data_IF_083105879071
#
_entry.id   IF_083105879071
#
_cell.length_a   1.000
_cell.length_b   1.000
_cell.length_c   1.000
_cell.angle_alpha   90.00
_cell.angle_beta   90.00
_cell.angle_gamma   90.00
#
_symmetry.space_group_name_H-M   'P 1'
#
loop_
_entity.id
_entity.type
_entity.pdbx_description
1 polymer ?
#
# COMPACT_ATOMS: atom_id res chain seq x y z
N UNK A 1 -3.81 24.62 0.79
CA UNK A 1 -5.20 24.85 -0.10
C UNK A 1 -5.31 24.77 -1.60
N UNK A 2 -4.44 23.76 -1.95
CA UNK A 2 -5.06 23.34 -3.35
C UNK A 2 -5.63 22.41 -3.62
N UNK A 3 -6.26 21.52 -2.36
CA UNK A 3 -6.73 19.95 -2.68
C UNK A 3 -7.98 20.45 -2.83
N UNK A 4 -8.80 21.37 -2.42
CA UNK A 4 -10.06 21.67 -2.37
C UNK A 4 -10.42 21.71 -4.11
N UNK A 5 -9.98 22.51 -5.17
CA UNK A 5 -10.50 23.02 -6.46
C UNK A 5 -10.39 21.84 -6.82
N UNK A 6 -9.24 21.04 -6.72
CA UNK A 6 -9.31 19.84 -7.44
C UNK A 6 -10.56 18.85 -7.00
N UNK A 7 -11.44 18.74 -6.12
CA UNK A 7 -12.43 18.28 -5.83
C UNK A 7 -13.95 18.74 -6.13
N UNK A 8 -13.54 19.95 -6.61
CA UNK A 8 -14.88 20.76 -7.02
C UNK A 8 -15.05 21.01 -8.88
N UNK A 9 -13.88 20.82 -9.35
CA UNK A 9 -13.55 20.66 -10.68
C UNK A 9 -14.45 19.36 -10.94
N UNK A 10 -14.63 18.46 -10.17
CA UNK A 10 -15.13 16.45 -10.54
C UNK A 10 -16.34 16.61 -10.53
N UNK A 11 -17.43 18.06 -10.68
CA UNK A 11 -18.72 18.27 -10.61
C UNK A 11 -19.21 17.76 -11.57
N UNK A 12 -18.86 16.85 -12.39
CA UNK A 12 -19.70 16.53 -13.75
C UNK A 12 -19.76 15.34 -14.59
N UNK A 13 -20.04 14.42 -13.23
CA UNK A 13 -20.74 12.76 -14.03
C UNK A 13 -19.82 11.71 -14.17
N UNK A 14 -18.95 11.87 -13.44
CA UNK A 14 -17.71 10.85 -13.83
C UNK A 14 -17.00 10.27 -12.48
N UNK A 15 -17.45 10.37 -11.37
CA UNK A 15 -16.50 9.68 -9.89
C UNK A 15 -18.01 9.13 -9.23
N UNK A 16 -17.66 8.16 -8.70
CA UNK A 16 -18.30 7.32 -7.56
C UNK A 16 -18.48 7.64 -6.11
N UNK A 17 -19.27 7.62 -5.69
CA UNK A 17 -19.53 7.95 -4.28
C UNK A 17 -18.85 6.64 -3.39
N UNK A 18 -18.89 5.72 -4.00
CA UNK A 18 -18.90 4.37 -3.10
C UNK A 18 -17.90 4.31 -3.51
N UNK A 19 -16.68 4.41 -5.03
CA UNK A 19 -15.79 4.22 -5.07
C UNK A 19 -14.97 5.01 -4.28
N UNK A 20 -15.34 6.42 -4.02
CA UNK A 20 -14.43 7.38 -3.21
C UNK A 20 -14.62 7.09 -1.50
N UNK A 21 -15.58 6.72 -1.08
CA UNK A 21 -15.58 5.68 0.14
C UNK A 21 -14.84 4.70 0.54
N UNK A 22 -14.54 3.93 -0.69
CA UNK A 22 -13.27 2.38 -0.60
C UNK A 22 -12.21 3.17 -0.54
N UNK A 23 -12.08 3.91 -1.43
CA UNK A 23 -10.64 4.95 -1.47
C UNK A 23 -10.10 5.32 -0.18
N UNK A 24 -11.17 6.15 0.45
CA UNK A 24 -11.03 6.34 1.85
C UNK A 24 -10.71 5.83 2.85
N UNK A 25 -11.41 4.53 2.83
CA UNK A 25 -11.16 3.55 3.66
C UNK A 25 -9.85 2.81 3.39
N UNK A 26 -9.32 2.30 2.69
CA UNK A 26 -8.43 1.75 2.22
C UNK A 26 -7.21 2.84 2.85
N UNK A 27 -7.32 4.11 2.32
CA UNK A 27 -6.24 5.34 2.68
C UNK A 27 -5.99 5.08 4.46
N UNK A 28 -6.99 5.13 5.29
CA UNK A 28 -7.14 5.14 6.47
C UNK A 28 -6.67 4.00 7.20
N UNK A 29 -7.28 3.18 6.44
CA UNK A 29 -6.70 1.62 7.03
C UNK A 29 -5.07 1.43 6.58
N UNK A 30 -4.63 1.53 6.27
CA UNK A 30 -3.35 1.47 5.57
C UNK A 30 -2.40 2.21 6.55
N UNK A 31 -2.51 3.44 7.43
CA UNK A 31 -1.72 3.63 8.59
C UNK A 31 -1.52 3.04 9.27
N UNK A 32 -2.67 2.56 10.41
CA UNK A 32 -2.65 1.87 11.43
C UNK A 32 -1.63 0.48 11.17
N UNK A 33 -2.05 0.03 9.35
CA UNK A 33 -0.86 -1.41 9.28
C UNK A 33 0.48 -0.69 8.79
N UNK A 34 0.71 0.14 8.58
CA UNK A 34 1.86 0.62 8.59
C UNK A 34 2.77 1.10 9.98
N UNK A 35 1.59 1.70 11.04
CA UNK A 35 2.42 1.86 12.43
C UNK A 35 2.74 0.47 12.66
N UNK A 36 2.14 -0.54 13.02
CA UNK A 36 1.98 -1.62 13.32
C UNK A 36 3.27 -2.45 12.41
N UNK A 37 3.61 -2.33 11.17
CA UNK A 37 4.46 -3.02 10.52
C UNK A 37 5.83 -1.97 11.00
N UNK A 38 5.99 -0.72 10.76
CA UNK A 38 7.11 0.16 11.88
C UNK A 38 7.29 -0.53 13.01
N UNK A 39 6.31 -0.20 13.60
CA UNK A 39 6.97 -0.69 15.40
C UNK A 39 7.43 -2.14 15.52
N UNK A 40 6.98 -2.89 14.43
CA UNK A 40 7.50 -4.31 14.48
C UNK A 40 8.91 -4.61 14.33
N UNK A 41 9.05 -3.97 12.89
CA UNK A 41 10.91 -3.63 12.32
C UNK A 41 11.67 -2.90 13.33
N UNK A 42 11.16 -1.73 14.18
CA UNK A 42 11.75 -0.80 15.35
C UNK A 42 12.26 -1.63 16.19
N UNK A 43 11.37 -2.89 16.38
CA UNK A 43 12.16 -4.07 17.60
C UNK A 43 13.05 -5.10 16.93
N UNK A 44 13.22 -5.33 15.87
CA UNK A 44 13.39 -6.71 15.33
C UNK A 44 14.69 -6.24 14.31
N UNK A 45 14.55 -5.15 13.96
CA UNK A 45 15.59 -4.51 12.73
C UNK A 45 15.86 -2.81 13.43
N UNK A 46 16.82 -2.38 14.22
CA UNK A 46 16.95 -1.00 14.57
C UNK A 46 17.76 -0.56 13.76
N UNK A 47 18.75 -1.31 12.32
CA UNK A 47 19.28 -0.43 11.50
C UNK A 47 17.88 0.29 10.57
N UNK A 48 16.89 -0.50 10.42
CA UNK A 48 15.57 0.30 9.72
C UNK A 48 15.68 1.50 9.99
N UNK A 49 15.88 2.10 11.43
CA UNK A 49 15.80 3.85 11.69
C UNK A 49 16.52 4.74 10.81
N UNK A 50 17.60 3.99 10.19
CA UNK A 50 18.40 4.82 9.52
C UNK A 50 17.94 5.94 7.91
N UNK A 51 16.53 4.45 7.89
CA UNK A 51 16.10 4.77 6.60
C UNK A 51 15.39 6.05 6.47
N UNK A 52 14.89 6.56 7.94
CA UNK A 52 13.80 7.33 8.43
C UNK A 52 12.43 7.23 7.65
N UNK A 53 12.36 8.76 6.94
CA UNK A 53 10.69 8.92 6.59
C UNK A 53 10.69 8.25 5.00
N UNK A 54 11.45 7.84 4.72
CA UNK A 54 11.82 7.19 2.72
C UNK A 54 12.05 5.67 3.47
N UNK A 55 11.98 4.79 4.92
CA UNK A 55 11.54 3.68 4.87
C UNK A 55 10.32 3.65 5.53
N UNK A 56 9.54 4.57 5.74
CA UNK A 56 8.23 4.62 6.73
C UNK A 56 7.40 4.80 5.54
N UNK A 57 8.17 5.28 4.18
CA UNK A 57 6.86 5.93 3.09
C UNK A 57 6.70 4.07 2.21
N UNK A 58 8.12 3.73 2.48
CA UNK A 58 8.14 2.50 1.14
C UNK A 58 6.93 1.72 2.45
N UNK A 59 7.30 1.14 3.59
CA UNK A 59 6.03 0.71 4.02
C UNK A 59 4.76 0.76 3.69
N UNK A 60 4.59 2.43 4.06
CA UNK A 60 3.11 2.70 3.51
C UNK A 60 2.53 2.35 2.31
N UNK A 61 3.43 2.94 1.31
CA UNK A 61 3.04 2.64 -0.58
C UNK A 61 2.81 1.00 -0.56
N UNK A 62 3.28 0.22 0.14
CA UNK A 62 3.25 -1.58 -0.15
C UNK A 62 1.86 -1.54 0.95
N UNK A 63 1.85 -1.29 2.06
CA UNK A 63 0.60 -1.56 2.75
C UNK A 63 -0.56 -0.75 2.04
N UNK A 64 -0.59 0.19 1.45
CA UNK A 64 -1.68 0.58 0.54
C UNK A 64 -2.22 0.29 -0.60
N UNK A 65 -0.96 -0.31 -1.45
CA UNK A 65 -1.06 -1.53 -2.32
C UNK A 65 -2.04 -2.59 -1.91
N UNK A 66 -1.45 -3.19 -0.73
CA UNK A 66 -1.71 -4.00 -0.51
C UNK A 66 -3.25 -4.46 -0.06
N UNK A 67 -3.70 -3.07 1.01
CA UNK A 67 -5.04 -2.85 0.93
C UNK A 67 -5.75 -2.36 0.20
N UNK A 68 -5.86 -1.62 -1.16
CA UNK A 68 -6.53 -1.21 -1.78
C UNK A 68 -6.78 -2.38 -2.90
N UNK A 69 -5.68 -3.36 -2.87
CA UNK A 69 -5.98 -4.52 -4.02
C UNK A 69 -6.85 -5.65 -3.09
N UNK A 70 -6.95 -5.88 -2.33
CA UNK A 70 -7.79 -6.98 -1.00
C UNK A 70 -9.04 -5.79 -0.79
N UNK A 71 -9.02 -5.15 -1.09
CA UNK A 71 -10.22 -4.26 -1.21
C UNK A 71 -11.42 -3.58 -2.08
N UNK A 72 -10.83 -3.91 -3.51
CA UNK A 72 -10.63 -4.02 -4.81
C UNK A 72 -11.67 -5.36 -5.13
N UNK A 73 -10.51 -5.89 -4.89
CA UNK A 73 -10.79 -7.57 -5.04
C UNK A 73 -12.59 -8.11 -4.21
N UNK A 74 -12.55 -7.51 -2.50
CA UNK A 74 -13.59 -7.87 -1.88
C UNK A 74 -14.70 -7.03 -1.94
N UNK A 75 -14.77 -6.20 -1.79
CA UNK A 75 -15.66 -5.05 -2.10
C UNK A 75 -16.33 -4.14 -3.10
N UNK A 76 -15.57 -4.51 -3.96
CA UNK A 76 -15.57 -3.76 -5.83
C UNK A 76 -15.78 -4.78 -6.42
N UNK A 77 -15.26 -6.17 -6.63
CA UNK A 77 -15.48 -7.39 -7.43
C UNK A 77 -14.35 -6.94 -8.39
N UNK A 78 -13.16 -5.93 -8.42
CA UNK A 78 -12.10 -5.46 -8.97
C UNK A 78 -11.16 -7.31 -9.56
N UNK A 79 -10.95 -7.44 -10.36
CA UNK A 79 -9.98 -8.73 -10.67
C UNK A 79 -8.92 -8.35 -10.93
N UNK A 80 -7.84 -9.25 -10.43
CA UNK A 80 -6.14 -8.82 -10.80
C UNK A 80 -5.91 -9.52 -11.72
N UNK A 81 -5.03 -8.46 -12.66
CA UNK A 81 -4.78 -9.09 -14.16
C UNK A 81 -3.18 -9.63 -13.69
N UNK A 82 -2.34 -9.43 -12.77
CA UNK A 82 -1.38 -10.17 -12.62
C UNK A 82 -1.04 -11.53 -11.94
N UNK A 83 -0.72 -12.38 -13.09
CA UNK A 83 -0.80 -13.74 -12.35
C UNK A 83 -0.14 -14.00 -11.53
N UNK A 84 0.66 -13.16 -10.71
CA UNK A 84 1.10 -14.11 -9.40
C UNK A 84 0.23 -13.09 -8.54
N UNK A 85 0.44 -12.55 -8.49
CA UNK A 85 -1.00 -11.22 -7.43
C UNK A 85 -2.08 -12.07 -7.06
N UNK A 86 -2.64 -12.46 -8.75
CA UNK A 86 -3.73 -13.54 -8.34
C UNK A 86 -3.64 -15.23 -7.76
N UNK A 87 -2.89 -15.51 -8.21
CA UNK A 87 -2.74 -16.55 -7.81
C UNK A 87 -2.35 -16.39 -5.81
N UNK A 88 -1.92 -15.51 -5.49
CA UNK A 88 -1.76 -15.30 -3.98
C UNK A 88 -3.04 -14.78 -3.21
N UNK A 89 -3.97 -13.73 -4.56
CA UNK A 89 -5.18 -13.53 -3.80
C UNK A 89 -6.27 -14.92 -3.32
N UNK A 90 -5.97 -16.23 -4.55
CA UNK A 90 -6.84 -17.57 -4.56
C UNK A 90 -6.02 -18.25 -3.81
N UNK A 91 -5.28 -18.17 -2.78
CA UNK A 91 -5.19 -18.67 -1.81
C UNK A 91 -5.67 -19.19 -0.99
N UNK A 92 -6.42 -20.45 -1.18
CA UNK A 92 -7.96 -21.11 -0.93
C UNK A 92 -7.72 -21.42 0.86
N UNK A 93 -8.73 -21.62 1.34
CA UNK A 93 -8.40 -21.95 2.91
C UNK A 93 -8.51 -21.10 4.00
N UNK A 94 -8.13 -19.81 3.48
CA UNK A 94 -7.74 -18.54 4.84
C UNK A 94 -9.42 -18.42 4.71
N UNK A 95 -9.70 -17.74 6.23
CA UNK A 95 -10.48 -16.80 6.86
C UNK A 95 -10.22 -15.75 6.40
N UNK A 96 -11.86 -15.39 5.53
CA UNK A 96 -11.58 -13.66 4.84
C UNK A 96 -11.77 -13.00 6.51
N UNK A 97 -11.75 -11.60 6.02
CA UNK A 97 -11.60 -10.56 7.28
C UNK A 97 -12.76 -9.48 6.83
N UNK A 98 -13.10 -9.00 7.95
CA UNK A 98 -14.18 -7.90 6.98
C UNK A 98 -14.08 -7.10 6.13
N UNK A 99 -13.12 -6.57 5.87
CA UNK A 99 -12.59 -5.10 4.88
C UNK A 99 -11.90 -5.85 3.96
N UNK A 100 -10.65 -6.56 4.24
CA UNK A 100 -9.64 -7.34 3.20
C UNK A 100 -10.25 -8.26 2.55
N UNK A 101 -11.36 -9.07 2.75
CA UNK A 101 -11.55 -10.22 2.39
C UNK A 101 -10.33 -11.42 2.35
N UNK A 102 -10.05 -12.64 1.79
CA UNK A 102 -9.30 -13.47 1.47
C UNK A 102 -7.99 -12.64 1.15
N UNK A 103 -7.92 -11.24 0.48
CA UNK A 103 -7.13 -11.14 -0.03
C UNK A 103 -6.05 -10.49 0.74
N UNK A 104 -6.02 -10.55 2.50
CA UNK A 104 -5.10 -10.59 3.27
C UNK A 104 -3.46 -10.98 3.55
N UNK A 105 -3.56 -12.42 2.34
CA UNK A 105 -2.35 -13.11 2.05
C UNK A 105 -1.41 -12.02 1.03
N UNK A 106 -1.79 -11.33 0.44
CA UNK A 106 -1.55 -10.61 -0.61
C UNK A 106 -1.05 -9.16 0.05
N UNK A 107 -1.68 -8.75 1.49
CA UNK A 107 -1.13 -7.88 2.24
C UNK A 107 0.09 -8.25 2.97
N UNK A 108 -0.03 -9.23 3.41
CA UNK A 108 1.15 -9.55 4.31
C UNK A 108 2.22 -10.01 3.01
N UNK A 109 2.29 -10.46 2.64
CA UNK A 109 4.04 -10.22 1.54
C UNK A 109 3.60 -8.96 0.98
N UNK A 110 2.97 -8.46 0.86
CA UNK A 110 3.83 -6.73 0.56
C UNK A 110 4.00 -6.12 1.64
N UNK A 111 3.67 -6.39 2.80
CA UNK A 111 4.45 -5.64 4.24
C UNK A 111 5.89 -6.34 4.35
N UNK A 112 5.84 -7.70 4.36
CA UNK A 112 7.12 -8.59 4.69
C UNK A 112 8.07 -8.22 3.60
N UNK A 113 7.69 -8.01 2.35
CA UNK A 113 8.07 -7.63 0.90
C UNK A 113 9.28 -5.95 1.24
N UNK A 114 8.36 -5.62 2.05
CA UNK A 114 8.33 -4.00 2.13
C UNK A 114 9.29 -3.69 3.44
N UNK A 115 8.90 -4.41 4.66
CA UNK A 115 9.72 -4.52 5.84
C UNK A 115 11.33 -5.52 5.54
N UNK A 116 11.39 -6.11 4.56
CA UNK A 116 12.90 -6.75 4.37
C UNK A 116 13.88 -5.72 3.46
N UNK A 117 12.98 -5.10 3.06
CA UNK A 117 13.73 -4.35 2.00
C UNK A 117 14.33 -3.06 2.66
N UNK A 118 12.99 -2.45 3.74
CA UNK A 118 13.91 -1.39 4.56
C UNK A 118 15.08 -2.25 5.41
N UNK A 119 14.84 -3.33 6.24
CA UNK A 119 16.17 -4.02 6.62
C UNK A 119 16.81 -3.78 6.10
N UNK A 120 17.25 -4.23 4.91
CA UNK A 120 18.34 -4.68 3.94
C UNK A 120 18.86 -3.78 3.54
N UNK A 121 18.14 -2.78 3.17
CA UNK A 121 18.55 -1.51 2.85
C UNK A 121 19.44 -0.41 4.27
N UNK A 122 19.09 -0.67 5.29
CA UNK A 122 19.18 0.13 6.35
C UNK A 122 21.02 0.14 6.61
N UNK A 123 21.67 -1.23 6.48
CA UNK A 123 23.33 -0.84 6.35
C UNK A 123 23.75 -0.18 4.87
N UNK A 124 22.73 0.08 4.02
CA UNK A 124 23.26 1.09 2.83
C UNK A 124 22.98 2.21 2.51
N UNK A 125 22.12 2.70 3.07
CA UNK A 125 21.57 3.70 3.86
C UNK A 125 22.80 4.53 4.89
N UNK A 126 23.07 3.90 5.45
CA UNK A 126 24.27 4.46 6.31
C UNK A 126 25.64 4.54 5.66
N UNK A 127 25.93 3.42 4.56
CA UNK A 127 27.07 3.90 4.30
C UNK A 127 27.19 4.68 2.91
N UNK A 128 25.86 4.90 2.40
CA UNK A 128 25.70 5.49 1.32
C UNK A 128 24.21 6.45 1.09
N UNK A 129 23.99 7.48 1.85
CA UNK A 129 22.69 7.95 1.90
C UNK A 129 22.29 8.32 0.78
N UNK A 130 22.83 8.74 -0.15
CA UNK A 130 21.98 9.62 -1.63
C UNK A 130 21.46 8.17 -2.05
N UNK A 131 22.49 7.26 -2.51
CA UNK A 131 22.12 6.20 -2.84
C UNK A 131 21.01 5.02 -2.80
N UNK A 132 21.63 4.35 -1.08
CA UNK A 132 20.55 3.92 -0.23
C UNK A 132 19.24 4.66 -0.28
N UNK A 133 19.04 5.77 -0.27
CA UNK A 133 17.59 6.48 0.17
C UNK A 133 16.87 6.48 -1.35
N UNK A 134 17.65 6.77 -2.22
CA UNK A 134 17.06 7.10 -3.89
C UNK A 134 16.74 5.49 -4.35
N UNK A 135 17.16 4.75 -3.97
CA UNK A 135 16.77 3.04 -4.34
C UNK A 135 15.82 2.97 -3.05
N UNK A 136 15.52 2.98 -1.95
CA UNK A 136 14.07 2.84 -1.14
C UNK A 136 13.31 3.88 -1.34
N UNK A 137 13.22 4.87 -2.24
CA UNK A 137 12.22 5.91 -2.57
C UNK A 137 12.00 5.14 -3.73
N UNK A 138 12.50 4.76 -4.51
CA UNK A 138 12.28 3.73 -5.92
C UNK A 138 11.47 2.97 -5.52
N UNK A 139 11.57 1.71 -4.11
CA UNK A 139 10.81 0.52 -3.63
C UNK A 139 9.33 1.38 -3.07
N UNK A 140 9.58 2.48 -2.73
CA UNK A 140 8.01 3.16 -2.48
C UNK A 140 7.21 3.53 -3.46
N UNK A 141 7.91 4.20 -4.62
CA UNK A 141 7.43 4.15 -5.75
C UNK A 141 6.97 3.36 -6.27
N UNK A 142 7.57 2.17 -6.23
CA UNK A 142 7.23 0.69 -6.87
C UNK A 142 5.46 -0.17 -6.02
N UNK A 143 5.23 0.75 -4.66
CA UNK A 143 4.47 0.06 -3.77
C UNK A 143 3.16 1.19 -4.05
N UNK A 144 3.28 2.83 -4.26
CA UNK A 144 2.43 3.58 -4.76
C UNK A 144 1.80 3.77 -5.58
N UNK A 145 2.46 3.18 -6.93
CA UNK A 145 2.04 3.17 -7.91
C UNK A 145 0.42 3.02 -8.57
N UNK A 146 0.93 1.22 -8.30
CA UNK A 146 -0.55 0.32 -7.93
C UNK A 146 -1.59 1.19 -6.81
N UNK A 147 -0.96 1.44 -5.35
CA UNK A 147 -2.01 1.71 -5.05
C UNK A 147 -2.68 3.21 -5.26
N UNK A 148 -1.83 3.67 -5.47
CA UNK A 148 -2.53 5.11 -6.64
C UNK A 148 -3.67 4.84 -7.50
N UNK A 149 -3.16 4.10 -8.30
CA UNK A 149 -4.06 3.36 -9.73
C UNK A 149 -4.84 2.78 -9.15
N UNK A 150 -5.14 1.62 -8.01
CA UNK A 150 -6.34 1.52 -7.46
C UNK A 150 -7.16 2.47 -6.98
N UNK A 151 -7.16 3.48 -6.03
CA UNK A 151 -7.79 4.75 -5.65
C UNK A 151 -8.22 5.63 -6.51
N UNK A 152 -7.63 6.09 -7.56
CA UNK A 152 -8.70 6.44 -8.79
C UNK A 152 -9.01 5.38 -9.63
N UNK A 153 -8.74 3.83 -9.94
CA UNK A 153 -9.69 3.34 -10.52
C UNK A 153 -10.98 2.81 -9.84
N UNK A 154 -11.20 2.98 -8.12
CA UNK A 154 -12.20 3.24 -6.78
C UNK A 154 -13.30 4.63 -7.47
N UNK A 155 -12.57 5.01 -7.57
CA UNK A 155 -12.75 6.40 -7.69
C UNK A 155 -14.05 7.03 -8.64
N UNK A 156 -13.29 6.51 -10.36
CA UNK A 156 -14.03 6.24 -11.63
C UNK A 156 -14.94 5.16 -12.06
N UNK A 157 -14.57 3.68 -11.00
CA UNK A 157 -15.15 2.71 -11.87
C UNK A 157 -15.68 1.72 -11.44
N UNK A 158 -16.13 2.15 -9.64
CA UNK A 158 -17.18 1.61 -8.89
C UNK A 158 -18.54 1.80 -8.77
#
# INVERSE_FOLDING_TARGET
ALLVPTLVAAGGGGVSTAGVRWSAVALVLSVPVTGAVWWVLGRISPEAGVTGGVGVLAVFGHALDGVSTAVGVTQLGFGERTPLSRAILELGGLPSLPVVGEGWAFLLLKLAVAGLLVHVFGPYVREEPGEGLLLLGFVAAVGLGPAVHNLVLFSVAA
#
